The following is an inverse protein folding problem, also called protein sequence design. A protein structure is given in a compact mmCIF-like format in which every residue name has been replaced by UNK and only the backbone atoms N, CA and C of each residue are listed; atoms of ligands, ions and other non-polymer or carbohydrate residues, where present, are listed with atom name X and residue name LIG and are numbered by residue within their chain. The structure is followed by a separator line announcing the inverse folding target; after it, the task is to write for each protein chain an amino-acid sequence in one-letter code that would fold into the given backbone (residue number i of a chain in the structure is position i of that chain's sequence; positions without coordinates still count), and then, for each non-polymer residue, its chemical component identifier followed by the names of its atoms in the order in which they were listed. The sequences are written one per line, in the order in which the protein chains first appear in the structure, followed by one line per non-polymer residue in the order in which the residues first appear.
data_IF_023644328933
#
_entry.id   IF_023644328933
#
_cell.length_a   1.000
_cell.length_b   1.000
_cell.length_c   1.000
_cell.angle_alpha   90.00
_cell.angle_beta   90.00
_cell.angle_gamma   90.00
#
_symmetry.space_group_name_H-M   'P 1'
#
loop_
_entity.id
_entity.type
_entity.pdbx_description
1 polymer ?
#
# COMPACT_ATOMS: atom_id res chain seq x y z
N UNK A 1 14.84 18.80 16.76
CA UNK A 1 13.90 18.05 16.32
C UNK A 1 15.09 16.69 16.24
N UNK A 2 14.67 15.50 17.03
CA UNK A 2 15.35 14.14 17.82
C UNK A 2 14.70 13.46 16.35
N UNK A 3 15.36 13.11 15.34
CA UNK A 3 14.98 12.19 14.45
C UNK A 3 14.84 10.72 15.17
N UNK A 4 13.50 10.15 15.17
CA UNK A 4 13.26 8.79 15.42
C UNK A 4 13.75 7.83 14.46
N UNK A 5 14.68 8.14 13.09
CA UNK A 5 14.95 7.12 12.71
C UNK A 5 16.55 6.55 13.47
N UNK A 6 16.64 5.27 13.18
CA UNK A 6 18.09 5.17 13.06
C UNK A 6 19.61 5.90 12.13
N UNK A 7 20.70 5.55 12.81
CA UNK A 7 21.62 6.42 12.36
C UNK A 7 22.06 6.11 10.44
N UNK A 8 21.74 5.14 10.34
CA UNK A 8 21.52 4.39 8.71
C UNK A 8 20.40 4.26 8.09
N UNK A 9 19.28 5.15 8.86
CA UNK A 9 17.80 4.56 8.32
C UNK A 9 17.62 5.50 6.66
N UNK A 10 18.38 6.75 7.10
CA UNK A 10 18.25 7.63 5.55
C UNK A 10 19.25 7.23 4.58
N UNK A 11 20.44 6.43 4.82
CA UNK A 11 20.90 5.95 3.18
C UNK A 11 20.02 4.52 3.21
N UNK A 12 19.47 4.20 3.99
CA UNK A 12 18.83 2.88 3.76
C UNK A 12 17.92 2.98 3.25
N UNK A 13 17.08 3.94 3.38
CA UNK A 13 15.79 4.67 2.51
C UNK A 13 16.12 5.10 1.31
N UNK A 14 17.09 5.47 0.40
CA UNK A 14 17.84 6.43 -0.41
C UNK A 14 18.24 5.07 -1.14
N UNK A 15 18.39 3.78 -0.70
CA UNK A 15 19.26 3.25 -1.52
C UNK A 15 17.84 1.70 -2.03
N UNK A 16 16.64 1.64 -1.02
CA UNK A 16 16.02 1.03 -1.12
C UNK A 16 14.94 1.85 -2.48
N UNK A 17 14.80 3.14 -2.62
CA UNK A 17 13.97 3.74 -3.08
C UNK A 17 14.55 3.79 -4.57
N UNK A 18 16.01 4.07 -5.16
CA UNK A 18 16.69 3.34 -6.11
C UNK A 18 16.78 2.52 -6.48
N UNK A 19 15.82 1.44 -6.18
CA UNK A 19 15.68 0.07 -6.74
C UNK A 19 13.70 -0.24 -6.74
N UNK A 20 12.91 1.00 -6.55
CA UNK A 20 11.72 1.66 -6.98
C UNK A 20 11.51 1.63 -7.84
N UNK A 21 10.80 0.88 -8.83
CA UNK A 21 10.25 1.27 -10.10
C UNK A 21 8.61 1.49 -9.95
N UNK A 22 8.04 2.57 -10.73
CA UNK A 22 6.29 3.38 -10.76
C UNK A 22 5.89 2.29 -11.95
N UNK A 23 5.49 1.69 -12.00
CA UNK A 23 4.45 1.22 -12.71
C UNK A 23 3.06 1.66 -12.78
N UNK A 24 2.12 1.68 -14.35
CA UNK A 24 1.21 1.64 -14.29
C UNK A 24 -0.09 1.00 -13.66
N UNK A 25 -0.95 1.80 -13.33
CA UNK A 25 -2.04 0.69 -12.51
C UNK A 25 -2.76 -0.29 -13.72
N UNK A 26 -2.64 -1.41 -13.69
CA UNK A 26 -2.78 -2.90 -14.06
C UNK A 26 -4.04 -3.95 -13.51
N UNK A 27 -5.40 -4.01 -14.90
CA UNK A 27 -6.10 -4.39 -14.25
C UNK A 27 -6.04 -6.01 -13.90
N UNK A 28 -6.91 -6.76 -13.76
CA UNK A 28 -6.64 -8.22 -13.26
C UNK A 28 -8.57 -8.31 -12.90
N UNK A 29 -9.31 -9.50 -14.42
CA UNK A 29 -10.70 -9.24 -13.83
C UNK A 29 -10.62 -10.22 -12.43
N UNK A 30 -10.04 -11.44 -11.74
CA UNK A 30 -10.39 -11.70 -10.51
C UNK A 30 -10.70 -10.80 -9.43
N UNK A 31 -9.78 -9.84 -9.30
CA UNK A 31 -9.76 -8.91 -8.40
C UNK A 31 -10.55 -7.84 -8.73
N UNK A 32 -10.61 -7.12 -9.80
CA UNK A 32 -11.74 -5.90 -10.28
C UNK A 32 -13.15 -6.43 -10.19
N UNK A 33 -13.57 -7.90 -10.36
CA UNK A 33 -14.46 -8.59 -9.80
C UNK A 33 -15.41 -8.79 -8.76
N UNK A 34 -14.24 -8.63 -7.54
CA UNK A 34 -14.50 -8.59 -6.15
C UNK A 34 -16.12 -7.95 -5.81
N UNK A 35 -17.26 -8.23 -5.62
CA UNK A 35 -17.87 -7.21 -5.05
C UNK A 35 -17.57 -6.55 -3.98
N UNK A 36 -17.69 -5.18 -4.03
CA UNK A 36 -17.52 -3.77 -2.83
C UNK A 36 -18.19 -4.57 -1.76
N UNK A 37 -17.86 -3.83 -0.55
CA UNK A 37 -18.03 -4.22 0.55
C UNK A 37 -17.43 -3.46 1.87
N UNK A 38 -17.36 -3.02 2.56
CA UNK A 38 -17.08 -2.41 3.92
C UNK A 38 -15.18 -2.53 3.91
N UNK A 39 -14.84 -3.77 3.58
CA UNK A 39 -13.80 -4.34 2.94
C UNK A 39 -12.47 -4.23 2.15
N UNK A 40 -13.71 -4.22 1.13
CA UNK A 40 -13.43 -4.09 -0.50
C UNK A 40 -13.67 -2.81 -0.94
N UNK A 41 -12.97 -1.91 -1.29
CA UNK A 41 -13.13 -0.61 -2.05
C UNK A 41 -12.67 -0.82 -3.45
N UNK A 42 -12.50 0.19 -4.11
CA UNK A 42 -12.28 0.16 -5.56
C UNK A 42 -10.41 0.34 -5.55
N UNK A 43 -10.00 1.60 -4.88
CA UNK A 43 -9.17 1.67 -4.82
C UNK A 43 -7.74 0.63 -4.56
N UNK A 44 -8.27 -0.37 -3.42
CA UNK A 44 -8.02 -0.96 -2.95
C UNK A 44 -7.97 -2.35 -4.07
N UNK A 45 -8.78 -2.89 -5.07
CA UNK A 45 -8.91 -3.40 -6.47
C UNK A 45 -7.57 -3.03 -7.29
N UNK A 46 -7.60 -1.97 -7.53
CA UNK A 46 -6.53 -1.81 -8.43
C UNK A 46 -5.08 -1.96 -8.17
N UNK A 47 -4.68 -1.79 -6.89
CA UNK A 47 -3.38 -2.16 -5.93
C UNK A 47 -3.40 -3.53 -5.94
N UNK A 48 -4.20 -4.29 -5.35
CA UNK A 48 -4.50 -5.76 -5.22
C UNK A 48 -4.26 -6.31 -6.75
N UNK A 49 -4.59 -5.72 -8.04
CA UNK A 49 -4.95 -6.28 -9.44
C UNK A 49 -3.40 -6.75 -10.36
N UNK A 50 -2.83 -4.48 -9.72
CA UNK A 50 -1.66 -4.46 -10.34
C UNK A 50 -0.51 -5.38 -9.63
N UNK A 51 -0.65 -6.21 -8.31
CA UNK A 51 -0.05 -6.89 -7.55
C UNK A 51 -0.18 -8.34 -8.39
N UNK A 52 -1.28 -8.93 -8.80
CA UNK A 52 -1.51 -10.01 -9.30
C UNK A 52 -1.28 -10.08 -11.01
N UNK A 53 -1.08 -9.03 -11.72
CA UNK A 53 -1.13 -8.75 -13.08
C UNK A 53 0.45 -8.96 -13.16
N UNK A 54 1.45 -8.42 -12.13
CA UNK A 54 2.58 -8.82 -12.33
C UNK A 54 3.21 -10.18 -11.68
N UNK A 55 2.43 -10.44 -10.96
CA UNK A 55 2.78 -11.79 -10.20
C UNK A 55 3.78 -11.77 -8.95
N UNK A 56 3.39 -10.12 -8.38
CA UNK A 56 4.46 -10.13 -7.46
C UNK A 56 3.59 -9.95 -5.97
N UNK A 57 4.24 -10.23 -4.43
CA UNK A 57 3.21 -10.13 -3.54
C UNK A 57 3.05 -8.57 -3.37
N UNK A 58 1.78 -8.50 -3.08
CA UNK A 58 1.42 -7.14 -2.75
C UNK A 58 1.69 -6.52 -0.94
N UNK A 59 2.44 -5.65 -0.71
CA UNK A 59 3.32 -5.26 0.38
C UNK A 59 2.04 -4.25 1.21
N UNK A 60 1.16 -4.47 1.83
CA UNK A 60 0.03 -3.54 2.54
C UNK A 60 -0.15 -3.53 4.42
N UNK A 61 -0.71 -2.62 4.24
CA UNK A 61 -1.37 -2.87 6.31
C UNK A 61 -2.87 -3.21 6.28
N UNK A 62 -3.92 -3.01 5.01
CA UNK A 62 -4.88 -3.35 4.81
C UNK A 62 -5.10 -5.11 4.54
N UNK A 63 -4.66 -5.94 5.78
CA UNK A 63 -5.43 -7.00 5.91
C UNK A 63 -6.67 -7.40 5.35
N UNK A 64 -7.89 -6.39 5.86
CA UNK A 64 -8.91 -6.55 5.98
C UNK A 64 -9.88 -6.33 4.52
N UNK A 65 -9.00 -6.49 3.13
CA UNK A 65 -9.09 -6.42 1.91
C UNK A 65 -9.04 -8.04 1.46
N UNK A 66 -7.89 -8.48 2.00
CA UNK A 66 -7.43 -10.15 1.57
C UNK A 66 -7.81 -10.95 2.39
N UNK A 67 -8.64 -10.70 3.18
CA UNK A 67 -9.44 -12.03 3.95
C UNK A 67 -10.99 -11.66 3.24
N UNK A 68 -11.64 -10.24 2.97
CA UNK A 68 -12.87 -10.08 2.59
C UNK A 68 -12.80 -10.63 0.87
N UNK A 69 -11.22 -10.52 -0.11
CA UNK A 69 -11.35 -11.55 -0.93
C UNK A 69 -11.33 -13.20 -1.34
N UNK A 70 -11.06 -13.19 0.16
CA UNK A 70 -10.58 -14.81 0.57
C UNK A 70 -12.35 -15.30 0.55
N UNK A 71 -12.94 -14.66 1.41
CA UNK A 71 -14.46 -15.08 1.30
C UNK A 71 -15.18 -14.75 0.16
N UNK A 72 -14.66 -14.47 -0.84
CA UNK A 72 -15.16 -14.21 -2.37
C UNK A 72 -14.49 -15.40 -3.17
N UNK A 73 -13.54 -16.23 -3.10
CA UNK A 73 -13.13 -17.16 -3.54
C UNK A 73 -11.46 -16.87 -4.29
N UNK A 74 -11.26 -15.51 -4.32
CA UNK A 74 -9.85 -15.02 -4.46
C UNK A 74 -8.63 -14.94 -3.50
N UNK A 75 -8.02 -15.68 -3.73
CA UNK A 75 -6.84 -16.05 -3.08
C UNK A 75 -5.35 -15.02 -3.78
N UNK A 76 -5.08 -13.79 -2.77
CA UNK A 76 -3.88 -12.69 -3.12
C UNK A 76 -2.75 -12.79 -2.00
N UNK A 77 -1.34 -13.16 -3.16
CA UNK A 77 -0.36 -13.10 -2.70
C UNK A 77 -0.15 -11.72 -1.86
N UNK A 78 0.31 -11.59 -0.64
CA UNK A 78 0.15 -10.25 0.09
C UNK A 78 1.12 -10.58 1.40
N UNK A 79 1.84 -9.55 1.93
CA UNK A 79 2.76 -9.21 2.70
C UNK A 79 2.39 -8.47 3.40
N UNK A 80 2.31 -8.33 4.80
CA UNK A 80 1.14 -7.48 5.59
C UNK A 80 2.24 -6.56 6.51
N UNK A 81 2.24 -5.46 7.28
CA UNK A 81 2.99 -4.98 7.63
C UNK A 81 1.81 -3.95 8.48
N UNK A 82 1.93 -3.68 10.06
CA UNK A 82 1.56 -3.07 11.01
C UNK A 82 1.26 -2.18 10.64
N UNK A 83 -0.21 -1.43 10.61
CA UNK A 83 -0.31 0.17 10.43
C UNK A 83 0.43 1.23 11.72
N UNK A 84 1.11 1.76 11.33
CA UNK A 84 1.56 2.80 11.96
C UNK A 84 0.63 3.87 11.48
N UNK A 85 -0.16 3.86 12.74
CA UNK A 85 -1.39 4.65 13.08
C UNK A 85 -0.65 6.21 13.45
N UNK A 86 -1.28 6.96 12.74
CA UNK A 86 -1.24 8.61 12.67
C UNK A 86 -0.56 9.40 14.13
N UNK A 87 0.96 9.09 14.36
CA UNK A 87 1.61 9.60 15.34
C UNK A 87 1.99 10.67 14.82
N UNK A 88 2.76 11.02 14.04
CA UNK A 88 3.07 12.19 12.97
C UNK A 88 1.86 13.20 12.35
N UNK A 89 1.46 13.75 13.27
CA UNK A 89 0.61 15.38 12.53
C UNK A 89 1.92 15.84 11.94
N UNK A 90 1.95 15.64 10.58
CA UNK A 90 2.38 16.54 9.90
C UNK A 90 1.38 17.99 9.94
N UNK A 91 1.80 18.91 10.21
CA UNK A 91 1.79 20.85 10.66
C UNK A 91 2.07 20.93 9.04
N UNK A 92 0.83 20.56 7.93
CA UNK A 92 1.02 21.72 6.88
C UNK A 92 1.40 22.88 7.16
N UNK A 93 2.84 23.02 6.84
CA UNK A 93 3.14 24.59 7.21
C UNK A 93 2.36 24.85 5.72
N UNK A 94 1.02 25.83 5.62
CA UNK A 94 0.78 26.26 5.00
C UNK A 94 1.87 27.68 4.76
N UNK A 95 2.73 28.23 4.03
CA UNK A 95 3.61 28.52 3.93
C UNK A 95 2.02 29.34 2.84
N UNK A 96 1.48 30.52 3.22
CA UNK A 96 0.40 31.29 2.24
C UNK A 96 1.17 32.80 2.70
N UNK A 97 2.73 33.47 1.82
CA UNK A 97 2.74 34.17 1.67
C UNK A 97 1.87 35.83 1.91
N UNK A 98 2.18 36.47 2.54
CA UNK A 98 1.87 37.46 2.73
C UNK A 98 3.03 38.90 3.21
#
# INVERSE_FOLDING_TARGET
MQNVAGPTEFQRAKEFLQRVHIVDDAYCDVVMNLKESFHISALHKIIFATGVYHKVPTFSSHKHFANAAYHQGVILSSIFHENRSHGERFKVQSELEE
#
